data_IF_255704390100
#
_entry.id   IF_255704390100
#
_cell.length_a   1.000
_cell.length_b   1.000
_cell.length_c   1.000
_cell.angle_alpha   90.00
_cell.angle_beta   90.00
_cell.angle_gamma   90.00
#
_symmetry.space_group_name_H-M   'P 1'
#
loop_
_entity.id
_entity.type
_entity.pdbx_description
1 polymer ?
#
# COMPACT_ATOMS: atom_id res chain seq x y z
N UNK A 1 -9.38 -14.21 -1.81
CA UNK A 1 -9.39 -13.75 -3.47
C UNK A 1 -7.99 -12.72 -3.42
N UNK A 2 -7.28 -12.44 -4.48
CA UNK A 2 -6.40 -12.22 -4.74
C UNK A 2 -6.43 -11.27 -5.95
N UNK A 3 -6.67 -9.79 -6.18
CA UNK A 3 -6.43 -9.33 -7.17
C UNK A 3 -4.76 -8.46 -7.15
N UNK A 4 -4.70 -8.47 -8.92
CA UNK A 4 -3.65 -7.90 -9.38
C UNK A 4 -3.94 -6.99 -10.42
N UNK A 5 -4.04 -5.34 -10.39
CA UNK A 5 -3.91 -4.81 -11.70
C UNK A 5 -3.50 -4.16 -12.09
N UNK A 6 -2.82 -3.97 -13.75
CA UNK A 6 -1.68 -3.17 -13.96
C UNK A 6 -2.34 -1.91 -14.80
N UNK A 7 -2.33 -0.50 -14.51
CA UNK A 7 -3.35 -0.16 -15.50
C UNK A 7 -2.38 1.18 -15.84
N UNK A 8 -2.60 1.62 -16.86
CA UNK A 8 -2.21 3.09 -17.36
C UNK A 8 -3.38 4.15 -17.79
N UNK A 9 -3.71 4.69 -17.22
CA UNK A 9 -4.39 6.05 -17.22
C UNK A 9 -4.31 7.88 -17.81
N UNK A 10 -4.85 8.28 -18.59
CA UNK A 10 -4.96 9.59 -18.67
C UNK A 10 -5.99 10.75 -18.66
N UNK A 11 -6.09 11.62 -18.38
CA UNK A 11 -7.22 12.55 -18.76
C UNK A 11 -7.06 13.80 -17.97
N UNK A 12 -7.95 14.60 -17.46
CA UNK A 12 -8.29 16.02 -16.83
C UNK A 12 -8.91 15.96 -15.36
N UNK A 13 -8.02 16.47 -14.67
CA UNK A 13 -8.44 16.56 -13.30
C UNK A 13 -9.70 17.70 -13.24
N UNK A 14 -10.75 17.59 -12.35
CA UNK A 14 -11.83 17.96 -11.90
C UNK A 14 -11.57 19.45 -11.54
N UNK A 15 -11.90 20.64 -11.31
CA UNK A 15 -11.46 21.74 -10.93
C UNK A 15 -11.29 21.58 -9.41
N UNK A 16 -12.44 20.63 -8.73
CA UNK A 16 -12.15 20.39 -7.17
C UNK A 16 -10.85 19.47 -6.31
N UNK A 17 -10.08 19.25 -7.80
CA UNK A 17 -9.00 18.42 -7.65
C UNK A 17 -7.86 18.82 -8.23
N UNK A 18 -7.75 20.12 -8.66
CA UNK A 18 -6.95 21.08 -9.29
C UNK A 18 -5.61 21.42 -8.22
N UNK A 19 -6.41 22.03 -7.33
CA UNK A 19 -5.55 22.79 -5.90
C UNK A 19 -5.14 21.59 -4.83
N UNK A 20 -5.59 20.47 -5.32
CA UNK A 20 -4.85 18.86 -4.37
C UNK A 20 -3.66 18.67 -5.20
N UNK A 21 -3.48 18.45 -5.86
CA UNK A 21 -2.52 17.58 -6.59
C UNK A 21 -1.55 18.33 -7.01
N UNK A 22 -0.29 18.26 -6.68
CA UNK A 22 0.97 18.85 -7.36
C UNK A 22 1.01 18.62 -8.93
N UNK A 23 1.57 19.96 -9.04
CA UNK A 23 2.16 20.16 -10.84
C UNK A 23 0.11 20.37 -11.67
N UNK A 24 -0.50 20.73 -10.74
CA UNK A 24 -1.93 20.82 -11.72
C UNK A 24 -2.51 22.46 -11.86
N UNK A 25 -1.37 23.13 -10.92
CA UNK A 25 -1.26 24.83 -11.45
C UNK A 25 -0.96 24.81 -13.00
N UNK A 26 0.42 24.00 -13.44
CA UNK A 26 0.64 23.95 -14.37
C UNK A 26 -0.03 23.26 -15.34
N UNK A 27 -0.65 22.20 -15.54
CA UNK A 27 -1.28 21.62 -16.61
C UNK A 27 -2.71 20.76 -15.42
N UNK A 28 -4.03 21.17 -15.85
CA UNK A 28 -5.08 20.13 -15.75
C UNK A 28 -5.12 18.59 -15.84
N UNK A 29 -3.69 18.48 -16.69
CA UNK A 29 -4.14 16.87 -17.49
C UNK A 29 -2.84 15.82 -16.37
N UNK A 30 -3.40 15.23 -17.06
CA UNK A 30 -2.18 13.46 -16.19
C UNK A 30 -1.91 12.44 -16.87
N UNK A 31 -1.44 11.82 -16.68
CA UNK A 31 -0.99 10.34 -16.99
C UNK A 31 -0.19 9.51 -16.03
N UNK A 32 -0.93 8.43 -15.57
CA UNK A 32 -0.28 7.84 -14.35
C UNK A 32 -0.20 6.37 -15.02
N UNK A 33 0.45 5.77 -14.70
CA UNK A 33 1.02 3.76 -14.47
C UNK A 33 1.28 3.44 -13.46
N UNK A 34 0.38 2.26 -13.34
CA UNK A 34 1.03 1.36 -12.23
C UNK A 34 0.66 -0.29 -11.44
N UNK A 35 1.12 -0.79 -10.49
CA UNK A 35 0.68 -1.63 -10.22
C UNK A 35 -0.12 -2.27 -9.14
N UNK A 36 -1.10 -2.29 -8.25
CA UNK A 36 -1.99 -2.48 -7.64
C UNK A 36 -1.88 -4.04 -7.05
N UNK A 37 -2.03 -4.71 -5.80
CA UNK A 37 -2.25 -6.16 -5.19
C UNK A 37 -3.00 -5.68 -3.99
N UNK A 38 -3.81 -6.37 -3.99
CA UNK A 38 -4.85 -6.64 -3.12
C UNK A 38 -5.03 -7.94 -2.67
N UNK A 39 -4.29 -8.77 -1.40
CA UNK A 39 -4.62 -10.29 -1.24
C UNK A 39 -5.42 -10.63 -0.14
N UNK A 40 -6.85 -11.15 0.11
CA UNK A 40 -7.79 -11.34 0.88
C UNK A 40 -7.71 -12.71 1.01
N UNK A 41 -6.79 -13.58 1.95
CA UNK A 41 -6.32 -14.79 1.81
C UNK A 41 -7.82 -16.00 2.61
N UNK A 42 -8.19 -16.92 2.08
CA UNK A 42 -9.46 -18.05 2.51
C UNK A 42 -9.14 -18.08 4.50
N UNK A 43 -7.40 -18.34 4.31
CA UNK A 43 -7.25 -18.68 5.92
C UNK A 43 -7.51 -17.50 6.47
N UNK A 44 -7.86 -17.71 7.73
CA UNK A 44 -7.53 -16.00 9.00
C UNK A 44 -5.99 -16.46 9.38
N UNK A 45 -5.26 -17.64 9.23
CA UNK A 45 -3.91 -17.55 9.46
C UNK A 45 -2.82 -16.81 8.73
N UNK A 46 -3.19 -16.31 7.79
CA UNK A 46 -2.37 -15.57 7.13
C UNK A 46 -3.20 -14.43 6.46
N UNK A 47 -2.17 -13.06 6.74
CA UNK A 47 -2.61 -11.85 6.83
C UNK A 47 -3.08 -11.42 5.10
N UNK A 48 -3.70 -10.19 5.42
CA UNK A 48 -4.39 -9.50 4.16
C UNK A 48 -2.94 -9.08 3.46
N UNK A 49 -2.64 -8.68 2.83
CA UNK A 49 -1.64 -8.10 1.81
C UNK A 49 -2.15 -6.69 0.72
N UNK A 50 -1.56 -5.31 0.60
CA UNK A 50 -1.51 -4.29 -0.25
C UNK A 50 -0.95 -4.27 -0.32
N UNK A 51 -0.56 -3.89 -1.84
CA UNK A 51 0.62 -3.16 -2.34
C UNK A 51 -0.14 -2.50 -3.65
N UNK A 52 0.56 -1.24 -3.46
CA UNK A 52 0.83 -0.75 -5.01
C UNK A 52 1.98 0.45 -5.58
N UNK A 53 2.20 0.53 -6.51
CA UNK A 53 3.17 1.80 -7.10
C UNK A 53 2.25 2.31 -8.26
N UNK A 54 3.03 3.79 -8.20
CA UNK A 54 2.16 4.26 -9.51
C UNK A 54 3.88 5.49 -9.36
N UNK A 55 3.67 5.32 -11.04
CA UNK A 55 4.76 6.58 -11.55
C UNK A 55 3.23 7.91 -11.95
N UNK A 56 3.35 8.99 -11.91
CA UNK A 56 2.28 9.87 -12.09
C UNK A 56 2.81 11.40 -12.42
N UNK A 57 2.33 11.82 -13.85
CA UNK A 57 2.81 12.54 -14.71
C UNK A 57 1.35 13.73 -14.52
N UNK A 58 2.24 14.78 -13.91
CA UNK A 58 1.02 16.01 -14.61
C UNK A 58 1.82 17.20 -15.10
N UNK A 59 2.25 18.79 -14.46
CA UNK A 59 2.95 19.46 -14.83
C UNK A 59 4.44 18.99 -14.12
N UNK A 60 4.35 17.93 -13.54
CA UNK A 60 5.63 17.65 -12.63
C UNK A 60 5.21 16.56 -12.65
N UNK A 61 6.16 15.46 -12.79
CA UNK A 61 5.96 13.92 -12.42
C UNK A 61 6.53 13.62 -10.98
N UNK A 62 6.34 11.91 -10.75
CA UNK A 62 6.35 11.69 -9.55
C UNK A 62 5.99 10.21 -9.61
N UNK A 63 7.09 9.38 -8.48
CA UNK A 63 6.40 8.01 -7.88
C UNK A 63 5.89 8.06 -6.47
N UNK A 64 4.65 7.36 -6.25
CA UNK A 64 3.97 6.64 -5.02
C UNK A 64 4.18 5.71 -5.13
N UNK A 65 3.57 5.04 -3.79
CA UNK A 65 3.75 3.37 -3.30
C UNK A 65 3.39 3.37 -2.43
N UNK A 66 3.72 1.93 -1.88
CA UNK A 66 3.77 1.03 -0.30
C UNK A 66 3.36 0.02 -0.57
N UNK A 67 3.80 -0.98 0.62
CA UNK A 67 3.45 -2.07 1.18
C UNK A 67 2.63 -2.30 2.45
N UNK A 68 1.83 -2.94 2.86
CA UNK A 68 1.04 -2.70 4.14
C UNK A 68 0.23 -4.03 4.16
N UNK A 69 0.50 -4.30 5.85
CA UNK A 69 -0.02 -6.16 6.13
C UNK A 69 -1.35 -5.90 6.64
N UNK A 70 -1.87 -6.69 6.84
CA UNK A 70 -3.32 -6.63 7.75
C UNK A 70 -3.70 -7.91 8.10
N UNK A 71 -3.27 -8.11 9.51
CA UNK A 71 -3.07 -9.84 9.74
C UNK A 71 -4.66 -10.10 10.64
N UNK A 72 -5.18 -11.32 10.52
CA UNK A 72 -6.64 -11.53 11.64
C UNK A 72 -5.72 -11.60 12.94
N UNK A 73 -4.42 -12.35 13.14
CA UNK A 73 -4.30 -12.30 14.25
C UNK A 73 -2.78 -12.07 14.68
N UNK A 74 -2.56 -11.22 14.93
CA UNK A 74 -1.09 -10.16 14.95
C UNK A 74 0.14 -11.69 15.12
N UNK A 75 0.62 -12.15 14.34
CA UNK A 75 2.55 -12.98 14.36
C UNK A 75 3.57 -12.07 14.44
N UNK A 76 4.27 -11.85 15.40
CA UNK A 76 5.20 -11.03 15.98
C UNK A 76 6.55 -11.62 14.86
N UNK A 77 6.55 -12.65 14.16
CA UNK A 77 8.02 -13.23 13.36
C UNK A 77 7.61 -12.74 12.23
N UNK A 78 6.30 -12.68 11.53
CA UNK A 78 5.78 -11.89 10.12
C UNK A 78 6.15 -10.72 9.97
N UNK A 79 5.47 -10.08 11.03
CA UNK A 79 5.40 -8.28 11.50
C UNK A 79 7.41 -8.06 11.21
N UNK A 80 7.91 -8.45 11.94
CA UNK A 80 9.32 -8.39 11.97
C UNK A 80 9.57 -8.76 10.62
N UNK A 81 9.64 -9.65 10.39
CA UNK A 81 10.19 -10.47 8.64
C UNK A 81 9.68 -9.05 7.42
N UNK A 82 7.91 -8.61 7.97
CA UNK A 82 7.22 -8.13 6.83
C UNK A 82 8.41 -6.80 6.66
N UNK A 83 8.23 -6.05 7.95
CA UNK A 83 9.06 -4.54 8.19
C UNK A 83 10.63 -4.58 7.88
N UNK A 84 11.28 -6.17 8.22
CA UNK A 84 12.59 -6.33 7.97
C UNK A 84 12.89 -6.10 6.12
N UNK A 85 11.86 -6.83 5.76
CA UNK A 85 11.91 -6.92 4.09
C UNK A 85 11.83 -5.60 3.51
N UNK A 86 10.95 -4.58 3.98
CA UNK A 86 10.58 -3.06 3.42
C UNK A 86 11.68 -2.42 3.64
N UNK A 87 12.17 -2.61 4.96
CA UNK A 87 13.97 -1.75 5.30
C UNK A 87 15.11 -2.11 4.40
N UNK A 88 14.74 -3.57 4.04
CA UNK A 88 16.12 -4.29 2.76
C UNK A 88 15.63 -2.91 1.52
N UNK A 89 14.10 -2.87 1.03
CA UNK A 89 13.90 -2.60 -0.28
C UNK A 89 14.32 -1.19 0.12
N UNK A 90 14.44 -0.49 1.29
CA UNK A 90 14.77 1.01 1.51
C UNK A 90 16.00 1.68 1.64
N UNK A 91 16.65 0.91 2.32
CA UNK A 91 18.48 1.17 3.05
C UNK A 91 19.04 1.30 1.59
N UNK A 92 19.45 0.57 0.50
CA UNK A 92 19.98 0.73 -0.48
C UNK A 92 20.20 2.19 -1.36
N UNK A 93 19.16 2.96 -1.01
CA UNK A 93 19.07 4.46 -1.20
C UNK A 93 19.01 5.37 -0.40
N UNK A 94 17.95 5.20 0.40
CA UNK A 94 18.45 5.93 1.41
C UNK A 94 18.29 5.67 3.01
N UNK A 95 19.08 5.81 4.02
CA UNK A 95 18.59 4.62 5.51
C UNK A 95 17.33 5.35 6.34
N UNK A 96 17.53 6.61 5.70
CA UNK A 96 16.08 7.73 6.60
C UNK A 96 14.51 6.95 5.48
N UNK A 97 14.54 6.69 4.63
CA UNK A 97 13.70 6.01 4.10
C UNK A 97 12.89 4.83 4.72
N UNK A 98 13.44 3.96 5.15
CA UNK A 98 12.28 3.13 6.04
C UNK A 98 11.56 3.55 7.24
N UNK A 99 12.01 4.61 7.93
CA UNK A 99 11.85 5.46 9.27
C UNK A 99 10.57 6.22 9.00
N UNK A 100 10.94 6.92 7.62
CA UNK A 100 10.00 8.02 7.18
C UNK A 100 8.52 7.23 6.96
N UNK A 101 8.97 6.37 5.65
CA UNK A 101 7.74 5.82 5.31
C UNK A 101 6.74 5.02 5.81
N UNK A 102 7.74 4.17 6.76
CA UNK A 102 6.93 3.47 7.87
C UNK A 102 6.03 4.20 8.90
N UNK A 103 6.63 5.57 9.37
CA UNK A 103 5.81 6.78 10.25
C UNK A 103 4.64 6.66 8.86
N UNK A 104 4.68 6.98 7.92
CA UNK A 104 3.55 7.82 6.94
C UNK A 104 2.59 6.56 7.25
N UNK A 105 3.26 5.42 6.60
CA UNK A 105 2.06 4.27 6.65
C UNK A 105 1.02 4.41 7.26
N UNK A 106 1.74 4.26 8.96
CA UNK A 106 1.43 4.16 9.86
C UNK A 106 0.13 5.43 10.35
N UNK A 107 0.21 6.27 10.17
CA UNK A 107 -0.26 7.81 10.00
C UNK A 107 -1.55 7.71 9.42
N UNK A 108 -1.40 6.65 8.04
CA UNK A 108 -2.29 6.96 6.65
C UNK A 108 -3.40 6.05 6.99
N UNK A 109 -2.81 4.81 7.33
CA UNK A 109 -3.71 3.60 7.75
C UNK A 109 -4.02 3.53 9.02
N UNK A 110 -4.37 4.90 9.45
CA UNK A 110 -5.28 5.12 11.37
C UNK A 110 -6.38 4.96 11.06
N UNK A 111 -7.36 4.68 11.57
CA UNK A 111 -9.07 4.26 11.70
C UNK A 111 -9.17 5.70 12.83
N UNK A 112 -9.30 6.96 12.85
CA UNK A 112 -9.37 7.85 13.95
C UNK A 112 -10.53 7.73 14.82
N UNK A 113 -12.22 7.23 14.36
CA UNK A 113 -12.86 7.19 15.08
C UNK A 113 -13.08 5.88 15.81
N UNK A 114 -12.11 4.87 15.58
CA UNK A 114 -11.94 4.08 16.10
C UNK A 114 -10.73 3.80 17.11
N UNK A 115 -9.26 4.63 17.07
CA UNK A 115 -8.56 4.92 18.01
C UNK A 115 -8.00 3.61 17.68
N UNK A 116 -7.35 2.66 16.15
CA UNK A 116 -6.93 1.80 16.54
C UNK A 116 -6.21 1.74 14.59
N UNK A 117 -5.47 1.22 14.41
CA UNK A 117 -4.37 0.92 12.97
C UNK A 117 -5.28 0.22 12.41
N UNK A 118 -5.23 0.61 10.82
CA UNK A 118 -5.92 -0.55 10.03
C UNK A 118 -5.28 -2.18 10.15
N UNK A 119 -3.52 -2.69 10.47
CA UNK A 119 -2.73 -3.55 9.96
C UNK A 119 -1.61 -3.35 11.04
N UNK A 120 -0.38 -4.52 10.62
CA UNK A 120 1.06 -4.06 11.49
C UNK A 120 1.25 -2.80 10.75
N UNK A 121 0.58 -2.27 9.34
CA UNK A 121 1.71 -1.19 8.66
C UNK A 121 2.75 -1.84 7.37
N UNK A 122 3.47 -0.90 7.09
CA UNK A 122 4.48 -1.52 6.42
C UNK A 122 5.19 0.06 5.90
N UNK A 123 5.18 0.51 4.32
CA UNK A 123 5.75 1.55 3.98
C UNK A 123 4.31 2.31 3.18
N UNK A 124 4.38 3.68 3.20
CA UNK A 124 3.88 4.35 2.66
C UNK A 124 4.28 5.80 1.28
N UNK A 125 4.60 5.13 0.60
CA UNK A 125 5.38 7.13 0.21
C UNK A 125 4.97 7.94 -0.92
N UNK A 126 4.86 9.40 -1.57
CA UNK A 126 4.15 9.84 -2.46
C UNK A 126 4.94 11.24 -2.89
N UNK A 127 5.15 11.59 -4.10
CA UNK A 127 5.57 12.66 -4.06
C UNK A 127 7.13 12.24 -4.49
N UNK A 128 8.00 11.23 -4.61
CA UNK A 128 9.41 11.06 -4.65
C UNK A 128 9.62 11.30 -6.33
N UNK A 129 10.25 12.42 -6.13
CA UNK A 129 11.38 12.64 -6.93
C UNK A 129 12.40 13.50 -6.49
N UNK A 130 13.52 12.77 -6.96
CA UNK A 130 15.05 12.75 -6.29
C UNK A 130 15.77 13.69 -7.63
N UNK A 131 15.26 13.64 -8.40
CA UNK A 131 16.09 14.43 -9.79
C UNK A 131 16.59 13.04 -10.35
N UNK A 132 16.36 12.18 -10.12
CA UNK A 132 17.30 10.76 -11.29
C UNK A 132 15.86 9.71 -10.74
N UNK A 133 15.43 9.57 -12.15
CA UNK A 133 14.13 9.11 -12.58
C UNK A 133 14.57 7.40 -12.37
N UNK A 134 16.06 6.99 -13.07
CA UNK A 134 16.47 5.57 -13.42
C UNK A 134 16.40 5.35 -11.52
N UNK A 135 17.05 5.85 -10.81
CA UNK A 135 17.31 5.62 -9.04
C UNK A 135 15.66 5.77 -8.65
N UNK A 136 15.04 6.08 -8.59
CA UNK A 136 13.53 6.34 -8.10
C UNK A 136 12.84 4.92 -8.51
N UNK A 137 13.12 4.65 -9.73
CA UNK A 137 12.73 3.81 -10.35
C UNK A 137 12.82 2.37 -9.90
N UNK A 138 13.98 2.22 -9.84
CA UNK A 138 14.95 1.38 -9.12
C UNK A 138 14.24 0.74 -7.51
N UNK A 139 14.04 2.24 -6.92
CA UNK A 139 13.90 1.93 -5.51
C UNK A 139 11.93 1.05 -5.50
N UNK A 140 11.84 1.78 -6.82
CA UNK A 140 10.17 1.25 -6.72
C UNK A 140 9.53 -0.19 -7.30
N UNK A 141 10.93 -0.56 -7.99
CA UNK A 141 10.63 -1.89 -8.50
C UNK A 141 11.44 -3.19 -6.93
N UNK A 142 12.40 -2.30 -6.43
CA UNK A 142 12.95 -3.24 -5.05
C UNK A 142 11.75 -3.46 -4.07
N UNK A 143 10.68 -2.33 -4.17
CA UNK A 143 9.87 -2.67 -3.20
C UNK A 143 8.93 -3.43 -3.76
N UNK A 144 8.65 -4.03 -4.69
CA UNK A 144 7.68 -4.53 -5.36
C UNK A 144 8.62 -5.83 -5.62
N UNK A 145 10.01 -5.94 -5.45
CA UNK A 145 10.17 -7.36 -5.16
C UNK A 145 10.19 -7.96 -3.85
N UNK A 146 10.73 -7.45 -2.57
CA UNK A 146 11.09 -7.09 -1.33
C UNK A 146 9.55 -7.71 -0.93
N UNK A 147 8.62 -6.99 -1.21
CA UNK A 147 7.39 -6.94 -1.30
C UNK A 147 6.58 -8.80 -1.65
N UNK A 148 6.79 -8.87 -2.65
CA UNK A 148 6.83 -10.56 -3.42
C UNK A 148 7.67 -11.27 -2.40
N UNK A 149 8.34 -11.05 -2.13
CA UNK A 149 9.58 -11.91 -1.04
C UNK A 149 8.86 -11.94 0.15
N UNK A 150 8.27 -11.43 0.75
CA UNK A 150 7.85 -11.26 1.99
C UNK A 150 6.34 -12.06 1.83
N UNK A 151 5.50 -11.80 1.15
CA UNK A 151 3.95 -12.15 0.93
C UNK A 151 4.27 -13.58 0.73
N UNK A 152 5.13 -14.38 -0.10
CA UNK A 152 5.53 -15.54 -0.20
C UNK A 152 6.07 -16.44 0.59
N UNK A 153 6.67 -15.92 1.62
CA UNK A 153 7.34 -16.45 2.61
C UNK A 153 6.47 -16.66 3.85
N UNK A 154 5.48 -15.50 3.96
CA UNK A 154 4.24 -15.58 5.12
C UNK A 154 3.66 -16.62 4.56
N UNK A 155 3.12 -16.64 3.37
CA UNK A 155 2.03 -17.23 3.12
C UNK A 155 2.38 -18.93 3.10
N UNK A 156 3.59 -19.53 2.39
CA UNK A 156 4.25 -20.30 2.62
C UNK A 156 4.14 -21.05 3.96
N UNK A 157 4.83 -20.32 5.20
CA UNK A 157 4.66 -20.88 6.36
C UNK A 157 3.05 -21.28 6.87
N UNK A 158 1.75 -20.27 6.59
CA UNK A 158 0.85 -20.22 7.07
C UNK A 158 -0.46 -21.22 6.11
N UNK A 159 -0.08 -21.29 5.19
CA UNK A 159 -1.36 -21.61 4.13
C UNK A 159 -1.58 -22.92 4.37
N UNK A 160 -1.28 -23.90 4.83
CA UNK A 160 -1.60 -24.84 5.29
C UNK A 160 -1.93 -25.27 6.97
N UNK A 161 -2.14 -24.08 7.89
CA UNK A 161 -2.63 -24.31 8.70
C UNK A 161 -3.97 -24.51 8.74
N UNK A 162 -4.81 -25.36 10.32
CA UNK A 162 -5.67 -25.42 10.35
C UNK A 162 -6.11 -24.25 10.72
N UNK A 163 -7.69 -24.07 10.51
CA UNK A 163 -8.39 -22.81 11.20
C UNK A 163 -9.63 -23.41 11.81
N UNK A 164 -10.43 -22.35 12.37
CA UNK A 164 -11.98 -22.59 13.00
C UNK A 164 -13.11 -21.55 12.70
N UNK A 165 -14.01 -22.32 12.97
CA UNK A 165 -15.09 -21.63 12.38
C UNK A 165 -15.06 -19.93 12.93
N UNK A 166 -15.09 -19.88 14.18
CA UNK A 166 -14.79 -18.83 15.31
C UNK A 166 -13.16 -18.00 14.64
N UNK A 167 -12.63 -18.06 14.52
CA UNK A 167 -11.42 -18.16 13.52
C UNK A 167 -11.89 -17.25 12.26
N UNK A 168 -12.58 -17.76 11.81
CA UNK A 168 -12.85 -17.26 10.21
C UNK A 168 -13.45 -16.02 10.69
N UNK A 169 -14.45 -16.16 11.44
CA UNK A 169 -15.59 -14.98 12.18
C UNK A 169 -14.75 -13.72 12.71
N UNK A 170 -13.92 -13.90 13.59
CA UNK A 170 -12.97 -12.91 13.24
C UNK A 170 -12.03 -12.29 12.42
N UNK A 171 -11.65 -12.79 11.42
CA UNK A 171 -11.56 -12.50 9.90
C UNK A 171 -12.20 -11.08 9.40
N UNK A 172 -13.25 -12.35 9.34
CA UNK A 172 -14.67 -11.53 8.52
C UNK A 172 -14.86 -10.15 9.42
N UNK A 173 -14.62 -10.01 10.71
CA UNK A 173 -15.32 -8.53 11.46
C UNK A 173 -13.74 -8.10 11.15
N UNK A 174 -12.69 -7.67 11.16
CA UNK A 174 -11.36 -7.66 10.84
C UNK A 174 -11.59 -6.93 8.90
N UNK A 175 -11.88 -8.27 8.14
CA UNK A 175 -12.37 -7.38 6.98
C UNK A 175 -13.19 -6.15 6.50
N UNK A 176 -14.54 -6.46 7.70
CA UNK A 176 -15.18 -5.23 7.64
C UNK A 176 -14.40 -3.86 8.05
N UNK A 177 -13.97 -4.03 8.94
CA UNK A 177 -13.21 -2.95 9.05
C UNK A 177 -11.66 -2.49 8.56
N UNK A 178 -11.26 -3.09 7.34
CA UNK A 178 -10.24 -2.90 6.56
C UNK A 178 -11.32 -2.29 5.09
N UNK A 179 -12.07 -2.57 5.25
CA UNK A 179 -13.44 -1.86 4.07
C UNK A 179 -14.07 -0.76 4.62
N UNK A 180 -14.36 -0.98 5.56
CA UNK A 180 -14.29 0.82 6.42
C UNK A 180 -13.39 1.99 6.46
N UNK A 181 -11.90 1.13 6.41
CA UNK A 181 -10.82 2.42 6.43
C UNK A 181 -11.02 2.86 4.70
N UNK A 182 -10.78 1.71 3.82
CA UNK A 182 -11.02 2.37 2.07
C UNK A 182 -11.96 3.14 2.31
N UNK A 183 -13.45 2.95 2.61
CA UNK A 183 -14.89 3.72 2.16
C UNK A 183 -14.64 5.15 2.92
N UNK A 184 -14.08 5.75 3.78
CA UNK A 184 -13.95 6.69 4.72
C UNK A 184 -12.87 7.01 4.64
N UNK A 185 -11.97 6.78 4.37
CA UNK A 185 -10.19 7.25 4.25
C UNK A 185 -9.60 7.07 3.43
N UNK A 186 -9.70 6.20 2.62
CA UNK A 186 -8.74 6.28 1.16
C UNK A 186 -8.74 7.12 0.43
N UNK A 187 -7.64 7.76 0.41
CA UNK A 187 -8.08 8.72 -0.83
C UNK A 187 -8.17 8.48 -2.03
N UNK A 188 -7.33 6.93 -2.39
CA UNK A 188 -7.33 6.35 -3.96
C UNK A 188 -9.08 5.84 -3.83
N UNK A 189 -9.68 5.21 -2.89
CA UNK A 189 -11.02 4.68 -3.00
C UNK A 189 -11.97 5.77 -3.25
N UNK A 190 -12.08 6.88 -2.13
CA UNK A 190 -12.26 8.15 -2.91
C UNK A 190 -12.59 8.89 -3.68
N UNK A 191 -11.59 9.32 -4.18
CA UNK A 191 -11.10 9.10 -5.85
C UNK A 191 -11.52 8.69 -6.65
N UNK A 192 -11.72 7.40 -7.19
CA UNK A 192 -12.10 6.21 -7.90
C UNK A 192 -13.71 6.53 -7.91
N UNK A 193 -14.66 6.37 -6.42
CA UNK A 193 -15.84 6.23 -6.48
C UNK A 193 -16.67 7.27 -7.07
N UNK A 194 -15.80 8.77 -7.36
CA UNK A 194 -15.96 9.92 -7.58
C UNK A 194 -16.07 10.47 -9.24
N UNK A 195 -14.95 9.71 -9.82
CA UNK A 195 -14.61 9.87 -11.17
C UNK A 195 -15.08 8.20 -11.79
#
# INVERSE_FOLDING_TARGET
>A
KVGVNISTVSGQFSEDYRDKIKGTEKSPHYWASGISLVAHMQSPKVPAFHFNTRFLVTGESWFGGGADMTPTFVNKDDTTLFHQKMEEACRPYDETYYPKFKKRCDEYFYLPHRNEPRGEGGIFFDYMNTGDWETDFDFVKDVGRKTLEAITTIVNQHKELSWTAQEKDEQLLKRGRYVEFNLLWDRGTLFGIKT
#
